data_IF_447632069384
#
_entry.id   IF_447632069384
#
_cell.length_a   1.000
_cell.length_b   1.000
_cell.length_c   1.000
_cell.angle_alpha   90.00
_cell.angle_beta   90.00
_cell.angle_gamma   90.00
#
_symmetry.space_group_name_H-M   'P 1'
#
loop_
_entity.id
_entity.type
_entity.pdbx_description
1 polymer ?
#
# COMPACT_ATOMS: atom_id res chain seq x y z
N UNK A 1 -9.40 4.33 -28.75
CA UNK A 1 -8.84 4.07 -27.08
C UNK A 1 -9.44 2.93 -26.89
N UNK A 2 -11.25 2.59 -26.91
CA UNK A 2 -11.75 1.19 -26.89
C UNK A 2 -10.92 -0.27 -27.28
N UNK A 3 -10.38 -0.57 -28.20
CA UNK A 3 -9.61 -1.35 -29.21
C UNK A 3 -8.79 -2.28 -28.26
N UNK A 4 -7.87 -1.64 -27.82
CA UNK A 4 -6.12 -2.14 -26.99
C UNK A 4 -6.64 -2.92 -26.00
N UNK A 5 -8.14 -2.72 -25.55
CA UNK A 5 -8.38 -3.13 -23.89
C UNK A 5 -8.71 -5.12 -24.49
N UNK A 6 -9.47 -4.82 -25.99
CA UNK A 6 -9.82 -5.88 -26.16
C UNK A 6 -8.66 -7.16 -26.52
N UNK A 7 -7.89 -6.76 -27.02
CA UNK A 7 -6.70 -7.07 -27.86
C UNK A 7 -5.50 -7.86 -26.86
N UNK A 8 -6.19 -7.35 -25.56
CA UNK A 8 -4.86 -7.77 -24.74
C UNK A 8 -5.48 -8.84 -23.95
N UNK A 9 -6.66 -8.64 -23.81
CA UNK A 9 -7.38 -10.34 -23.35
C UNK A 9 -7.59 -11.50 -24.26
N UNK A 10 -7.50 -11.38 -25.12
CA UNK A 10 -7.66 -12.71 -26.27
C UNK A 10 -6.14 -13.22 -26.36
N UNK A 11 -5.29 -12.75 -25.83
CA UNK A 11 -4.27 -13.68 -26.64
C UNK A 11 -3.47 -14.51 -25.26
N UNK A 12 -4.25 -14.76 -23.97
CA UNK A 12 -3.85 -15.31 -22.89
C UNK A 12 -4.80 -16.67 -22.74
N UNK A 13 -5.61 -16.75 -23.43
CA UNK A 13 -6.79 -17.93 -23.57
C UNK A 13 -6.08 -18.70 -23.64
N UNK A 14 -5.20 -19.68 -23.68
CA UNK A 14 -4.91 -20.72 -22.97
C UNK A 14 -5.64 -21.84 -22.70
N UNK A 15 -6.27 -22.75 -22.88
CA UNK A 15 -6.95 -23.90 -21.70
C UNK A 15 -5.78 -24.79 -21.13
N UNK A 16 -5.46 -23.85 -20.11
CA UNK A 16 -5.34 -24.25 -18.94
C UNK A 16 -6.20 -24.80 -17.91
N UNK A 17 -5.52 -26.04 -17.32
CA UNK A 17 -6.26 -26.98 -16.22
C UNK A 17 -6.81 -25.93 -15.25
N UNK A 18 -7.32 -25.08 -14.76
CA UNK A 18 -7.67 -23.89 -13.84
C UNK A 18 -7.82 -24.79 -12.53
N UNK A 19 -6.49 -25.28 -11.76
CA UNK A 19 -6.77 -25.49 -10.46
C UNK A 19 -7.27 -24.57 -9.63
N UNK A 20 -8.20 -25.10 -8.64
CA UNK A 20 -9.33 -24.32 -7.71
C UNK A 20 -8.70 -23.45 -7.45
N UNK A 21 -8.50 -21.79 -7.92
CA UNK A 21 -8.07 -20.70 -7.39
C UNK A 21 -9.21 -20.11 -5.81
N UNK A 22 -8.61 -20.64 -5.01
CA UNK A 22 -9.06 -20.15 -3.71
C UNK A 22 -9.17 -18.38 -3.71
N UNK A 23 -10.06 -17.67 -3.98
CA UNK A 23 -9.99 -16.23 -3.75
C UNK A 23 -8.92 -15.46 -3.06
N UNK A 24 -7.67 -15.42 -3.38
CA UNK A 24 -6.59 -14.83 -2.68
C UNK A 24 -6.59 -13.63 -2.26
N UNK A 25 -7.76 -13.16 -0.95
CA UNK A 25 -7.42 -12.24 -0.54
C UNK A 25 -6.56 -11.92 0.37
N UNK A 26 -5.77 -11.14 -0.12
CA UNK A 26 -3.87 -11.00 0.59
C UNK A 26 -4.72 -9.38 1.41
N UNK A 27 -5.31 -9.44 2.52
CA UNK A 27 -5.73 -8.63 3.79
C UNK A 27 -4.81 -7.21 4.20
N UNK A 28 -3.37 -8.15 3.88
CA UNK A 28 -2.31 -7.06 4.38
C UNK A 28 -1.05 -6.76 3.40
N UNK A 29 -1.26 -7.28 2.21
CA UNK A 29 -1.17 -7.06 0.65
C UNK A 29 -0.35 -5.39 0.60
N UNK A 30 0.92 -5.66 1.13
CA UNK A 30 1.61 -3.94 1.46
C UNK A 30 1.07 -2.90 0.11
N UNK A 31 0.71 -1.79 -0.27
CA UNK A 31 0.92 -1.49 -1.52
C UNK A 31 2.04 -1.32 -2.04
N UNK A 32 2.46 -1.51 -3.15
CA UNK A 32 3.66 -2.46 -4.08
C UNK A 32 4.72 -1.03 -3.57
N UNK A 33 5.59 -2.09 -3.11
CA UNK A 33 6.36 -1.29 -1.53
C UNK A 33 7.01 -0.18 -1.95
N UNK A 34 6.65 0.59 -3.17
CA UNK A 34 7.54 1.77 -3.17
C UNK A 34 6.67 2.75 -3.22
N UNK A 35 5.13 2.62 -2.52
CA UNK A 35 4.28 4.14 -2.34
C UNK A 35 3.62 4.01 -1.05
N UNK A 36 4.47 4.41 -0.02
CA UNK A 36 3.53 5.71 0.88
C UNK A 36 3.17 6.65 -0.07
N UNK A 37 1.89 6.40 -0.70
CA UNK A 37 0.97 7.59 -0.98
C UNK A 37 1.09 8.95 0.27
N UNK A 38 1.99 9.79 -0.21
CA UNK A 38 1.49 10.68 1.06
C UNK A 38 -0.06 11.22 0.60
N UNK A 39 -0.33 11.79 1.20
CA UNK A 39 -1.82 12.22 1.67
C UNK A 39 -1.51 13.85 1.34
N UNK A 40 -2.32 14.36 1.13
CA UNK A 40 -2.47 16.14 1.29
C UNK A 40 -1.54 16.25 2.04
N UNK A 41 -0.31 17.46 1.51
CA UNK A 41 0.59 17.83 2.69
C UNK A 41 -0.08 18.57 4.10
N UNK A 42 0.64 18.03 4.82
CA UNK A 42 -0.02 18.42 6.33
C UNK A 42 -0.12 19.60 6.81
N UNK A 43 0.10 20.84 5.94
CA UNK A 43 -0.28 21.83 5.97
C UNK A 43 -1.62 22.26 4.95
N UNK A 44 -2.22 21.76 3.92
CA UNK A 44 -3.21 21.69 3.69
C UNK A 44 -4.44 21.01 4.17
N UNK A 45 -3.89 19.59 4.85
CA UNK A 45 -5.13 19.02 5.93
C UNK A 45 -5.28 19.86 6.77
N UNK A 46 -4.30 20.66 7.23
CA UNK A 46 -4.27 21.70 8.95
C UNK A 46 -5.09 22.95 8.12
N UNK A 47 -4.75 23.05 7.02
CA UNK A 47 -5.66 24.46 6.84
C UNK A 47 -7.50 24.19 6.27
N UNK A 48 -7.44 22.79 6.15
CA UNK A 48 -8.84 22.28 5.53
C UNK A 48 -9.89 21.74 6.89
N UNK A 49 -8.67 21.31 7.80
CA UNK A 49 -9.46 21.34 9.32
C UNK A 49 -9.76 23.23 10.03
N UNK A 50 -9.37 24.02 9.92
CA UNK A 50 -8.81 24.92 10.24
C UNK A 50 -10.35 25.63 9.56
N UNK A 51 -10.43 26.04 8.34
CA UNK A 51 -11.49 26.00 7.44
C UNK A 51 -13.10 25.38 8.01
N UNK A 52 -12.80 24.07 8.06
CA UNK A 52 -13.89 23.28 8.17
C UNK A 52 -14.50 24.18 9.54
N UNK A 53 -13.59 23.96 10.81
CA UNK A 53 -14.09 24.27 12.21
C UNK A 53 -13.62 25.71 12.50
N UNK A 54 -13.86 26.74 11.51
CA UNK A 54 -14.24 28.12 11.76
C UNK A 54 -15.68 27.80 12.34
N UNK A 55 -16.05 28.77 13.24
CA UNK A 55 -17.36 29.29 13.72
C UNK A 55 -18.34 29.83 13.16
N UNK A 56 -17.91 30.72 12.30
CA UNK A 56 -18.53 31.62 11.24
C UNK A 56 -18.86 30.67 9.60
N UNK A 57 -18.01 28.85 9.54
CA UNK A 57 -18.48 27.85 8.63
C UNK A 57 -19.50 27.65 8.76
N UNK A 58 -20.72 27.53 7.93
CA UNK A 58 -22.34 26.81 7.34
C UNK A 58 -21.12 25.45 7.22
N UNK A 59 -21.59 24.43 8.19
CA UNK A 59 -21.12 23.51 8.16
C UNK A 59 -22.09 22.20 7.73
N UNK A 60 -22.08 21.68 6.34
CA UNK A 60 -22.83 20.68 5.71
C UNK A 60 -22.05 19.13 5.59
N UNK A 61 -23.14 18.28 5.54
CA UNK A 61 -22.97 16.63 5.75
C UNK A 61 -23.52 15.93 4.41
N UNK A 62 -23.24 15.12 3.85
CA UNK A 62 -24.23 14.44 2.82
C UNK A 62 -24.22 15.29 1.40
N UNK A 63 -25.57 14.78 0.86
CA UNK A 63 -26.00 15.88 -0.07
C UNK A 63 -27.05 16.76 -0.48
N UNK A 64 -26.15 17.98 -0.98
CA UNK A 64 -26.43 19.54 -0.70
C UNK A 64 -26.64 20.21 -1.69
N UNK A 65 -28.01 20.83 -2.05
CA UNK A 65 -27.94 21.25 -3.04
C UNK A 65 -28.05 22.42 -3.35
N UNK A 66 -27.37 23.94 -3.76
CA UNK A 66 -27.96 25.41 -3.93
C UNK A 66 -28.42 25.93 -5.03
N UNK A 67 -29.98 25.63 -5.03
CA UNK A 67 -30.54 25.98 -6.48
C UNK A 67 -30.67 26.93 -7.10
N UNK A 68 -30.71 27.00 -8.52
CA UNK A 68 -31.14 28.49 -9.43
C UNK A 68 -31.27 29.24 -8.40
N UNK A 69 -31.30 30.80 -8.52
CA UNK A 69 -31.83 31.33 -7.91
C UNK A 69 -31.67 31.87 -6.72
N UNK A 70 -31.15 31.01 -6.19
CA UNK A 70 -30.38 31.14 -4.83
C UNK A 70 -29.32 31.48 -3.99
N UNK A 71 -29.23 33.02 -2.71
CA UNK A 71 -28.07 33.70 -2.47
C UNK A 71 -27.42 32.96 -1.59
N UNK A 72 -26.10 32.16 -1.37
CA UNK A 72 -25.54 31.99 -0.13
C UNK A 72 -24.85 33.10 0.50
N UNK A 73 -24.57 33.44 1.86
CA UNK A 73 -23.48 34.24 2.15
C UNK A 73 -23.00 33.76 3.29
N UNK A 74 -21.69 33.50 3.27
CA UNK A 74 -20.60 32.73 4.22
C UNK A 74 -19.82 32.14 3.76
N UNK A 75 -19.47 31.41 4.92
CA UNK A 75 -18.55 30.40 4.64
C UNK A 75 -18.81 28.98 4.41
N UNK A 76 -18.85 28.00 3.62
CA UNK A 76 -19.50 26.85 3.36
C UNK A 76 -18.54 25.73 3.66
N UNK A 77 -18.59 24.71 4.12
CA UNK A 77 -17.57 23.54 4.81
C UNK A 77 -19.02 22.53 4.18
N UNK A 78 -18.41 21.44 3.47
CA UNK A 78 -18.86 20.12 3.23
C UNK A 78 -17.71 18.62 4.09
N UNK A 79 -17.89 18.34 4.42
CA UNK A 79 -17.55 16.93 4.98
C UNK A 79 -18.21 15.82 4.05
N UNK A 80 -17.87 15.24 3.23
CA UNK A 80 -18.44 13.45 2.88
C UNK A 80 -19.93 14.08 1.69
N UNK A 81 -19.95 13.40 0.75
CA UNK A 81 -20.97 13.72 -0.03
C UNK A 81 -21.12 14.93 -1.38
N UNK A 82 -21.92 15.14 -1.42
CA UNK A 82 -21.93 16.36 -2.92
C UNK A 82 -22.33 17.41 -2.43
N UNK A 83 -21.75 18.46 -2.89
CA UNK A 83 -22.17 19.90 -2.79
C UNK A 83 -22.31 20.14 -4.12
N UNK A 84 -23.56 20.61 -4.30
CA UNK A 84 -24.00 21.21 -6.15
C UNK A 84 -24.76 22.38 -6.27
N UNK A 85 -23.79 23.65 -6.68
CA UNK A 85 -24.24 24.90 -6.84
C UNK A 85 -24.60 25.04 -8.02
N UNK A 86 -25.80 25.66 -8.23
CA UNK A 86 -26.63 26.36 -9.37
C UNK A 86 -26.62 27.95 -9.33
N UNK A 87 -26.37 28.29 -7.44
CA UNK A 87 -27.03 29.92 -6.98
C UNK A 87 -26.32 30.15 -7.02
N UNK A 88 -25.82 31.49 -6.59
CA UNK A 88 -24.61 32.37 -6.14
C UNK A 88 -24.27 32.36 -4.40
N UNK A 89 -23.24 32.30 -4.83
CA UNK A 89 -22.30 31.57 -3.54
C UNK A 89 -21.26 33.23 -2.99
N UNK A 90 -21.66 33.83 -1.72
CA UNK A 90 -20.48 35.14 -1.93
C UNK A 90 -19.83 34.21 -0.33
N UNK A 91 -18.51 33.79 -0.38
CA UNK A 91 -17.60 33.22 0.50
C UNK A 91 -17.43 31.96 -0.01
N UNK A 92 -16.37 31.91 1.13
CA UNK A 92 -15.26 30.81 0.92
C UNK A 92 -15.90 28.88 0.99
N UNK A 93 -15.85 28.23 0.21
CA UNK A 93 -15.99 27.09 -0.49
C UNK A 93 -14.83 26.07 0.17
N UNK A 94 -15.28 25.20 1.41
CA UNK A 94 -14.23 23.80 1.77
C UNK A 94 -15.14 22.85 1.47
N UNK A 95 -14.32 21.72 0.67
CA UNK A 95 -15.17 20.44 0.68
C UNK A 95 -13.86 19.34 0.95
N UNK A 96 -14.16 18.88 1.86
CA UNK A 96 -13.15 17.63 2.35
C UNK A 96 -14.11 16.19 2.13
N UNK A 97 -13.00 15.01 1.45
CA UNK A 97 -13.60 14.03 1.24
C UNK A 97 -15.05 13.58 0.29
N UNK A 98 -15.35 14.61 -0.61
CA UNK A 98 -16.20 15.20 -1.09
C UNK A 98 -16.50 15.62 -2.72
N UNK A 99 -17.72 15.80 -3.08
CA UNK A 99 -17.63 16.20 -4.96
C UNK A 99 -18.26 18.03 -4.91
N UNK A 100 -17.67 18.95 -5.31
CA UNK A 100 -18.19 19.68 -5.45
C UNK A 100 -18.92 20.53 -7.29
N UNK A 101 -19.74 20.21 -7.57
CA UNK A 101 -20.35 20.48 -9.00
C UNK A 101 -21.13 22.05 -8.67
N UNK A 102 -20.31 22.42 -9.73
CA UNK A 102 -20.75 24.02 -10.22
C UNK A 102 -21.57 23.96 -11.76
N UNK A 103 -23.00 24.09 -11.48
CA UNK A 103 -23.91 23.77 -12.19
C UNK A 103 -23.85 25.11 -13.44
N UNK A 104 -24.48 24.87 -14.26
CA UNK A 104 -24.77 26.20 -15.15
C UNK A 104 -25.61 27.10 -14.50
N UNK A 105 -24.92 28.22 -14.46
CA UNK A 105 -25.13 29.92 -13.81
C UNK A 105 -25.05 29.89 -12.37
N UNK A 106 -24.52 29.00 -11.77
CA UNK A 106 -23.40 28.87 -10.44
C UNK A 106 -22.49 30.42 -10.52
N UNK A 107 -22.48 31.02 -9.43
CA UNK A 107 -21.56 32.12 -9.51
C UNK A 107 -20.96 32.08 -7.79
N UNK A 108 -19.55 31.92 -7.82
CA UNK A 108 -18.65 31.68 -6.89
C UNK A 108 -17.76 32.97 -6.55
N UNK A 109 -18.04 33.69 -5.36
CA UNK A 109 -17.03 35.02 -5.34
C UNK A 109 -16.42 34.08 -3.59
N UNK A 110 -15.10 33.57 -3.97
CA UNK A 110 -14.40 33.15 -3.13
C UNK A 110 -13.51 32.17 -3.27
N UNK A 111 -12.35 31.81 -1.97
CA UNK A 111 -11.64 30.97 -2.64
C UNK A 111 -12.20 29.53 -2.55
N UNK A 112 -11.63 28.17 -3.29
CA UNK A 112 -12.61 27.01 -3.56
C UNK A 112 -11.17 26.41 -2.74
N UNK A 113 -11.47 25.21 -2.22
CA UNK A 113 -10.79 24.61 -1.16
C UNK A 113 -11.07 22.68 -1.63
N UNK A 114 -11.04 21.97 -2.23
CA UNK A 114 -11.40 20.62 -2.43
C UNK A 114 -10.23 19.46 -1.74
N UNK A 115 -10.36 19.25 -0.85
CA UNK A 115 -9.73 17.81 -0.33
C UNK A 115 -9.97 16.50 -0.45
N UNK A 116 -9.34 15.53 -1.22
CA UNK A 116 -10.04 14.06 -1.05
C UNK A 116 -11.06 13.72 -1.87
N UNK A 117 -11.75 14.88 -3.15
CA UNK A 117 -12.36 15.02 -3.69
C UNK A 117 -12.50 15.54 -5.02
N UNK A 118 -13.36 16.03 -5.53
CA UNK A 118 -13.37 16.49 -6.93
C UNK A 118 -13.99 17.83 -7.13
N UNK A 119 -13.38 18.70 -7.94
CA UNK A 119 -14.26 19.49 -8.93
C UNK A 119 -14.87 19.30 -9.84
N UNK A 120 -16.19 19.76 -10.66
CA UNK A 120 -16.36 19.28 -11.62
C UNK A 120 -17.58 20.46 -11.98
N UNK A 121 -16.85 21.49 -12.92
CA UNK A 121 -17.34 22.69 -13.47
C UNK A 121 -17.88 22.46 -14.90
N UNK A 122 -19.43 22.51 -14.74
CA UNK A 122 -20.22 23.30 -16.27
C UNK A 122 -19.51 24.54 -16.98
N UNK A 123 -19.90 24.68 -18.08
CA UNK A 123 -19.39 25.67 -19.19
C UNK A 123 -19.93 26.95 -18.70
N UNK A 124 -20.70 27.31 -18.18
CA UNK A 124 -21.45 28.47 -17.26
C UNK A 124 -21.43 28.94 -15.97
N UNK A 125 -20.56 28.62 -15.75
CA UNK A 125 -19.81 29.09 -14.28
C UNK A 125 -18.79 30.48 -14.23
N UNK A 126 -19.58 31.25 -13.23
CA UNK A 126 -18.32 32.25 -13.14
C UNK A 126 -17.87 31.64 -11.38
N UNK A 127 -16.79 31.89 -11.34
CA UNK A 127 -15.84 32.30 -10.05
C UNK A 127 -14.55 32.56 -10.18
N UNK A 128 -14.66 33.37 -8.77
CA UNK A 128 -13.78 34.78 -8.87
C UNK A 128 -13.21 34.28 -7.47
N UNK A 129 -11.67 34.12 -7.12
CA UNK A 129 -10.79 33.42 -6.23
C UNK A 129 -10.07 32.44 -6.71
N UNK A 130 -9.19 32.22 -5.56
CA UNK A 130 -8.18 31.20 -5.81
C UNK A 130 -9.07 30.12 -5.65
N UNK A 131 -8.74 28.93 -6.46
CA UNK A 131 -9.01 27.85 -6.47
C UNK A 131 -7.74 26.29 -5.97
N UNK A 132 -7.85 25.36 -4.82
CA UNK A 132 -7.01 24.31 -5.05
C UNK A 132 -7.76 23.08 -4.94
N UNK A 133 -7.55 22.04 -5.62
CA UNK A 133 -7.90 20.52 -5.38
C UNK A 133 -7.06 19.99 -5.44
N UNK A 134 -7.00 18.99 -4.25
CA UNK A 134 -6.22 17.67 -3.89
C UNK A 134 -7.12 16.53 -4.21
N UNK A 135 -6.79 15.09 -4.80
CA UNK A 135 -7.46 14.58 -5.02
C UNK A 135 -7.08 13.45 -3.92
N UNK A 136 -6.06 13.01 -2.99
CA UNK A 136 -5.79 12.32 -2.40
C UNK A 136 -6.95 12.51 -0.93
N UNK A 137 -7.66 11.68 -0.65
CA UNK A 137 -8.25 11.21 0.30
C UNK A 137 -7.67 12.25 2.07
N UNK A 138 -8.52 13.45 2.58
CA UNK A 138 -8.04 13.84 3.04
C UNK A 138 -7.90 12.63 5.08
N UNK A 139 -6.67 12.75 5.52
CA UNK A 139 -7.30 11.83 6.43
C UNK A 139 -7.35 12.54 7.86
N UNK A 140 -8.58 12.87 7.60
CA UNK A 140 -9.51 13.37 8.75
C UNK A 140 -11.19 12.52 8.90
N UNK A 141 -11.52 12.74 10.13
CA UNK A 141 -13.09 12.41 10.62
C UNK A 141 -13.42 13.20 11.09
N UNK A 142 -15.00 13.00 11.31
CA UNK A 142 -16.15 14.27 11.86
C UNK A 142 -16.20 13.62 13.87
N UNK A 143 -15.98 14.73 14.15
CA UNK A 143 -15.97 13.88 15.63
C UNK A 143 -17.66 13.59 16.14
N UNK A 144 -18.01 13.34 17.36
CA UNK A 144 -19.52 13.40 17.64
C UNK A 144 -19.92 15.00 17.45
N UNK A 145 -19.35 15.49 18.45
CA UNK A 145 -19.88 16.99 18.42
C UNK A 145 -19.92 17.76 16.95
N UNK A 146 -19.53 16.89 16.10
CA UNK A 146 -19.45 17.63 14.94
C UNK A 146 -18.27 18.63 14.16
N UNK A 147 -16.72 18.34 14.50
CA UNK A 147 -15.77 19.02 14.22
C UNK A 147 -14.96 18.22 13.16
N UNK A 148 -14.37 18.77 12.54
CA UNK A 148 -13.27 17.74 11.82
C UNK A 148 -11.99 17.63 12.32
N UNK A 149 -11.64 16.27 13.37
CA UNK A 149 -9.97 16.21 13.23
C UNK A 149 -9.93 15.16 12.24
N UNK A 150 -8.13 15.82 12.60
CA UNK A 150 -7.18 14.57 12.13
C UNK A 150 -7.82 13.54 12.14
N UNK A 151 -7.88 12.20 11.25
CA UNK A 151 -7.64 11.08 11.49
C UNK A 151 -6.46 10.10 12.06
N UNK A 152 -6.12 10.28 13.57
CA UNK A 152 -5.13 9.76 13.78
C UNK A 152 -4.99 8.28 12.99
N UNK A 153 -3.94 7.90 12.50
CA UNK A 153 -3.66 7.00 11.91
C UNK A 153 -3.94 6.01 13.43
N UNK A 154 -4.62 4.78 13.04
CA UNK A 154 -4.72 3.34 14.43
C UNK A 154 -3.12 3.01 14.34
N UNK A 155 -2.20 3.80 15.65
CA UNK A 155 -0.53 2.79 15.29
C UNK A 155 -0.90 1.51 15.28
N UNK A 156 -0.57 0.77 14.52
CA UNK A 156 -0.13 -0.22 14.99
C UNK A 156 0.46 -1.17 15.91
N UNK A 157 0.70 -2.13 16.57
CA UNK A 157 1.50 -2.97 17.72
C UNK A 157 2.51 -2.68 17.42
N UNK A 158 3.20 -2.49 16.10
CA UNK A 158 4.71 -2.61 15.61
C UNK A 158 5.06 -0.97 15.51
N UNK A 159 3.87 0.08 15.40
CA UNK A 159 4.49 1.62 15.20
C UNK A 159 4.17 1.48 16.54
N UNK A 160 4.07 1.27 18.07
CA UNK A 160 4.08 1.08 19.47
C UNK A 160 5.55 0.57 19.83
N UNK A 161 5.86 -0.25 19.23
CA UNK A 161 6.85 -1.18 19.46
C UNK A 161 8.39 -0.61 18.26
N UNK A 162 8.04 0.66 18.14
CA UNK A 162 9.35 1.56 17.57
C UNK A 162 9.42 2.33 17.91
N UNK A 163 11.27 2.72 18.71
CA UNK A 163 11.70 3.47 18.87
C UNK A 163 12.69 4.19 17.48
N UNK A 164 11.93 5.50 17.41
CA UNK A 164 12.82 6.35 15.93
C UNK A 164 13.26 7.95 16.90
N UNK A 165 14.06 8.36 16.33
CA UNK A 165 14.61 9.87 16.03
C UNK A 165 14.88 9.83 14.91
N UNK A 166 14.19 11.25 14.37
CA UNK A 166 14.54 12.24 12.94
C UNK A 166 15.58 13.64 13.34
N UNK A 167 16.50 13.60 12.50
CA UNK A 167 17.40 15.10 12.85
C UNK A 167 17.58 15.63 11.14
N UNK A 168 17.69 16.54 11.01
CA UNK A 168 17.87 16.75 9.16
C UNK A 168 18.90 17.75 9.54
N UNK A 169 19.96 17.55 8.30
CA UNK A 169 21.34 18.28 7.87
C UNK A 169 21.38 18.80 6.56
N UNK A 170 20.84 19.61 6.45
CA UNK A 170 20.71 20.62 4.80
C UNK A 170 19.56 20.11 4.51
N UNK A 171 19.64 19.62 3.13
CA UNK A 171 18.54 18.58 2.23
C UNK A 171 18.16 17.67 2.76
N UNK A 172 19.12 16.72 3.65
CA UNK A 172 18.94 15.10 4.18
C UNK A 172 18.02 15.25 5.57
N UNK A 173 17.21 14.22 5.30
CA UNK A 173 16.35 14.11 6.62
C UNK A 173 16.78 12.48 7.01
N UNK A 174 17.88 12.50 7.89
CA UNK A 174 18.26 11.07 8.42
C UNK A 174 16.97 10.35 9.84
N UNK A 175 16.74 9.55 9.74
CA UNK A 175 15.30 8.84 10.34
C UNK A 175 16.78 7.46 10.98
N UNK A 176 16.83 7.70 12.04
CA UNK A 176 17.23 6.12 12.79
C UNK A 176 16.13 5.35 13.88
N UNK A 177 15.72 4.37 13.64
CA UNK A 177 14.96 3.79 13.70
C UNK A 177 15.53 2.21 14.10
N UNK A 178 14.54 1.85 15.69
CA UNK A 178 15.01 0.49 16.07
C UNK A 178 13.17 -0.19 16.13
N UNK A 179 13.30 -1.30 15.77
CA UNK A 179 11.73 -1.76 15.68
C UNK A 179 11.38 -3.04 15.50
N UNK A 180 9.92 -3.62 16.25
CA UNK A 180 9.98 -5.03 15.83
C UNK A 180 10.17 -5.54 14.32
N UNK A 181 10.75 -6.73 13.55
CA UNK A 181 11.30 -7.17 12.42
C UNK A 181 9.91 -7.12 11.85
N UNK A 182 8.65 -7.34 12.30
CA UNK A 182 7.69 -8.67 11.65
C UNK A 182 6.97 -9.06 12.77
N UNK A 183 6.46 -9.94 12.55
CA UNK A 183 5.75 -10.83 13.70
C UNK A 183 6.30 -11.98 14.19
N UNK A 184 5.99 -12.12 15.36
CA UNK A 184 6.98 -13.15 16.17
C UNK A 184 6.16 -14.61 15.32
N UNK A 185 7.63 -15.46 14.99
CA UNK A 185 7.58 -16.92 14.29
C UNK A 185 8.35 -17.93 14.92
N UNK A 186 8.69 -19.34 14.78
CA UNK A 186 9.59 -20.05 15.04
C UNK A 186 10.75 -20.71 14.33
N UNK A 187 11.22 -19.66 13.18
CA UNK A 187 12.15 -19.67 12.96
C UNK A 187 12.86 -18.46 13.68
N UNK A 188 12.41 -17.58 13.97
CA UNK A 188 13.19 -15.98 13.94
C UNK A 188 13.36 -15.39 15.49
N UNK A 189 11.50 -16.01 16.33
CA UNK A 189 11.27 -15.16 17.50
C UNK A 189 11.01 -14.59 17.21
N UNK A 190 11.26 -13.08 17.59
CA UNK A 190 10.64 -11.64 17.64
C UNK A 190 11.96 -10.83 16.81
N UNK A 191 12.07 -11.56 15.34
CA UNK A 191 12.75 -10.12 14.74
C UNK A 191 13.21 -8.90 15.32
N UNK A 192 14.01 -8.00 15.39
CA UNK A 192 14.49 -6.85 15.50
C UNK A 192 15.28 -6.07 14.49
N UNK A 193 14.17 -5.34 13.91
CA UNK A 193 15.09 -4.33 12.97
C UNK A 193 15.56 -2.80 13.53
N UNK A 194 16.59 -2.83 13.15
CA UNK A 194 17.79 -1.51 13.43
C UNK A 194 18.41 -0.70 12.10
N UNK A 195 18.19 0.48 12.19
CA UNK A 195 19.27 1.46 11.13
C UNK A 195 18.27 2.43 10.89
N UNK A 196 19.61 3.11 9.96
CA UNK A 196 19.11 4.46 9.48
C UNK A 196 17.92 4.68 8.06
N UNK A 197 17.22 5.75 8.04
CA UNK A 197 16.52 6.13 6.66
C UNK A 197 17.18 7.14 6.10
N UNK A 198 17.64 7.55 5.50
CA UNK A 198 17.55 8.60 4.52
C UNK A 198 16.90 9.26 3.29
N UNK A 199 16.23 10.78 3.45
CA UNK A 199 15.41 10.88 2.81
C UNK A 199 16.08 12.71 2.11
N UNK A 200 16.22 12.72 0.98
CA UNK A 200 16.67 13.51 0.32
C UNK A 200 15.82 14.07 -1.06
N UNK A 201 15.63 15.32 -1.08
CA UNK A 201 14.53 15.74 -1.80
C UNK A 201 15.77 17.16 -2.94
N UNK A 202 16.45 16.20 -3.74
CA UNK A 202 17.22 17.33 -4.30
C UNK A 202 17.09 18.52 -5.11
N UNK A 203 15.75 17.87 -5.46
CA UNK A 203 14.77 19.48 -6.25
C UNK A 203 13.64 19.10 -6.04
N UNK A 204 12.47 20.40 -6.26
CA UNK A 204 11.01 20.22 -5.69
C UNK A 204 10.37 19.03 -6.49
N UNK A 205 11.18 18.67 -7.48
CA UNK A 205 9.91 17.45 -8.58
C UNK A 205 10.96 15.80 -8.18
N UNK A 206 12.31 16.03 -7.18
CA UNK A 206 12.58 14.70 -7.78
C UNK A 206 13.02 14.20 -5.94
N UNK A 207 12.75 12.87 -5.39
CA UNK A 207 12.65 12.64 -4.43
C UNK A 207 13.32 10.94 -4.38
N UNK A 208 14.75 11.01 -3.00
CA UNK A 208 15.28 9.65 -2.85
C UNK A 208 15.24 9.36 -1.72
N UNK A 209 15.46 8.21 -1.45
CA UNK A 209 15.37 7.38 -0.77
C UNK A 209 16.14 6.38 -0.46
N UNK A 210 16.86 6.27 0.92
CA UNK A 210 17.91 4.75 1.10
C UNK A 210 17.68 4.42 2.36
N UNK A 211 17.17 2.99 2.47
CA UNK A 211 17.17 2.74 3.52
C UNK A 211 17.67 1.13 4.07
N UNK A 212 18.67 1.41 5.05
CA UNK A 212 19.34 0.50 5.38
C UNK A 212 19.07 -0.26 6.64
N UNK A 213 18.65 -1.35 6.74
CA UNK A 213 18.24 -2.09 8.05
C UNK A 213 19.11 -3.28 8.14
N UNK A 214 19.65 -3.88 9.49
CA UNK A 214 20.28 -4.92 9.71
C UNK A 214 18.76 -5.70 10.81
N UNK A 215 18.47 -6.74 10.91
CA UNK A 215 17.65 -7.78 11.14
C UNK A 215 18.26 -8.54 12.47
N UNK A 216 18.15 -8.58 13.62
CA UNK A 216 18.31 -9.69 14.15
C UNK A 216 17.50 -10.86 14.60
N UNK A 217 17.37 -11.93 14.79
CA UNK A 217 16.60 -12.82 14.85
C UNK A 217 17.16 -13.27 16.17
N UNK A 218 16.28 -13.20 16.81
CA UNK A 218 15.62 -13.05 18.62
C UNK A 218 15.55 -14.95 19.21
N UNK A 219 15.57 -15.91 18.23
CA UNK A 219 15.68 -17.32 18.51
C UNK A 219 16.54 -18.33 18.43
N UNK A 220 17.61 -17.46 17.38
CA UNK A 220 19.04 -17.82 17.68
C UNK A 220 19.89 -18.01 18.51
N UNK A 221 21.21 -18.56 18.30
CA UNK A 221 22.43 -18.32 19.08
C UNK A 221 23.13 -17.14 19.04
N UNK A 222 23.20 -16.21 19.30
CA UNK A 222 24.10 -14.89 19.47
C UNK A 222 25.42 -14.72 18.26
N UNK A 223 25.82 -16.14 18.46
CA UNK A 223 27.22 -16.05 18.31
C UNK A 223 27.35 -16.74 16.68
N UNK A 224 25.96 -17.04 16.14
CA UNK A 224 25.77 -17.28 14.80
C UNK A 224 25.56 -16.51 13.91
N UNK A 225 26.40 -16.10 12.86
CA UNK A 225 26.30 -15.25 11.28
C UNK A 225 25.01 -15.68 10.58
N UNK A 226 24.15 -16.60 10.73
CA UNK A 226 23.13 -16.68 10.12
C UNK A 226 21.79 -16.46 11.18
N UNK A 227 22.27 -15.79 12.09
CA UNK A 227 21.27 -14.93 13.14
C UNK A 227 20.65 -13.57 12.73
N UNK A 228 21.53 -13.21 12.02
CA UNK A 228 21.54 -11.56 11.33
C UNK A 228 21.42 -11.34 9.69
N UNK A 229 20.21 -11.43 9.83
CA UNK A 229 19.63 -10.61 8.32
C UNK A 229 19.86 -9.15 8.10
N UNK A 230 19.61 -8.74 6.67
CA UNK A 230 19.56 -6.57 6.28
C UNK A 230 18.72 -6.60 5.34
N UNK A 231 18.61 -5.77 4.75
CA UNK A 231 17.92 -4.95 3.87
C UNK A 231 18.44 -3.73 3.70
N UNK A 232 18.66 -3.56 2.60
CA UNK A 232 19.42 -2.21 1.78
C UNK A 232 18.16 -2.07 0.75
N UNK A 233 17.60 -0.54 0.66
CA UNK A 233 16.33 -0.27 0.10
C UNK A 233 16.75 0.84 -0.80
N UNK A 234 17.07 1.05 -2.57
CA UNK A 234 17.14 2.46 -2.44
C UNK A 234 16.05 2.74 -3.73
N UNK A 235 15.41 4.21 -3.48
CA UNK A 235 14.71 4.26 -4.11
C UNK A 235 14.46 6.05 -5.13
N UNK A 236 14.26 5.70 -6.16
CA UNK A 236 14.53 7.66 -7.07
C UNK A 236 13.15 7.45 -7.18
N UNK A 237 12.95 8.92 -7.02
CA UNK A 237 11.11 9.23 -7.38
C UNK A 237 11.32 10.64 -8.48
N UNK A 238 11.02 10.67 -9.76
CA UNK A 238 10.17 12.12 -10.13
C UNK A 238 9.04 12.15 -10.36
N UNK A 239 8.86 13.34 -9.65
CA UNK A 239 7.34 13.43 -9.60
C UNK A 239 6.97 14.48 -11.00
N UNK A 240 5.47 14.45 -10.91
CA UNK A 240 5.34 14.78 -12.58
C UNK A 240 3.65 14.23 -12.81
N UNK A 241 3.29 14.59 -14.37
CA UNK A 241 2.43 13.83 -14.80
C UNK A 241 3.32 13.63 -16.08
N UNK A 242 3.52 12.33 -16.44
CA UNK A 242 3.53 11.48 -15.63
C UNK A 242 4.53 11.33 -14.48
N UNK A 243 4.00 10.43 -13.52
CA UNK A 243 5.13 10.36 -12.31
C UNK A 243 6.44 8.87 -12.80
N UNK A 244 7.39 8.56 -12.28
CA UNK A 244 8.08 7.85 -12.54
C UNK A 244 8.91 7.47 -11.33
N UNK A 245 9.47 5.97 -10.84
CA UNK A 245 10.33 5.74 -10.08
C UNK A 245 11.39 4.53 -10.43
N UNK A 246 12.57 4.40 -9.61
CA UNK A 246 13.04 3.30 -9.87
C UNK A 246 13.80 2.89 -8.98
N UNK A 247 13.62 1.62 -8.13
CA UNK A 247 14.80 1.79 -7.09
C UNK A 247 15.19 0.18 -6.93
N UNK A 248 15.70 -0.05 -6.30
CA UNK A 248 16.63 -1.60 -5.92
C UNK A 248 16.53 -1.84 -4.31
N UNK A 249 16.73 -3.42 -4.54
CA UNK A 249 16.67 -4.21 -2.82
C UNK A 249 17.96 -4.87 -2.85
N UNK A 250 18.74 -4.89 -1.65
CA UNK A 250 19.64 -6.01 -1.52
C UNK A 250 19.04 -6.60 -0.39
N UNK A 251 18.57 -8.20 0.20
CA UNK A 251 17.97 -8.40 1.44
C UNK A 251 18.86 -9.64 1.36
N UNK A 252 18.60 -10.26 2.86
CA UNK A 252 18.81 -11.49 3.17
C UNK A 252 17.71 -11.35 4.02
N UNK A 253 16.54 -12.02 3.91
CA UNK A 253 15.55 -12.04 5.22
C UNK A 253 14.60 -13.62 5.32
N UNK A 254 14.03 -13.42 6.19
CA UNK A 254 12.98 -15.00 5.92
C UNK A 254 11.52 -14.42 6.25
N UNK A 255 10.94 -15.48 4.89
CA UNK A 255 9.59 -14.98 4.25
C UNK A 255 8.84 -16.35 4.68
N UNK A 256 7.27 -15.98 4.51
CA UNK A 256 6.35 -16.68 4.56
C UNK A 256 6.36 -17.51 3.09
N UNK A 257 6.42 -18.39 3.09
CA UNK A 257 5.79 -19.54 1.62
C UNK A 257 4.43 -18.63 0.87
N UNK A 258 3.70 -18.81 1.70
CA UNK A 258 2.28 -18.27 2.26
C UNK A 258 1.86 -17.15 2.87
N UNK A 259 0.92 -16.48 2.85
CA UNK A 259 1.06 -15.50 3.30
C UNK A 259 -0.57 -15.26 3.88
N UNK A 260 -1.60 -16.53 3.42
CA UNK A 260 -2.57 -16.64 4.31
C UNK A 260 -2.76 -17.85 4.79
N UNK A 261 -4.15 -18.47 5.51
CA UNK A 261 -5.45 -17.57 5.59
C UNK A 261 -5.78 -16.65 6.98
N UNK A 262 -4.36 -16.56 7.99
CA UNK A 262 -4.25 -15.69 9.08
C UNK A 262 -3.39 -14.78 8.28
N UNK A 263 -3.93 -13.61 8.92
CA UNK A 263 -2.62 -12.34 8.63
C UNK A 263 -1.29 -12.48 9.58
N UNK A 264 -0.19 -11.92 9.42
CA UNK A 264 0.73 -12.01 9.98
C UNK A 264 0.67 -11.62 11.55
N UNK A 265 0.14 -11.05 11.90
CA UNK A 265 -0.25 -10.73 13.04
C UNK A 265 -1.19 -11.32 14.06
N UNK A 266 -2.01 -12.24 13.80
CA UNK A 266 -2.47 -13.49 14.61
C UNK A 266 -2.27 -14.44 14.39
N UNK A 267 -1.02 -15.02 13.32
CA UNK A 267 0.04 -16.08 13.23
C UNK A 267 0.80 -15.38 14.35
N UNK A 268 1.17 -14.45 14.86
CA UNK A 268 2.76 -13.68 15.55
C UNK A 268 2.47 -14.16 16.52
N UNK A 269 0.69 -13.42 17.13
CA UNK A 269 0.64 -13.59 18.40
C UNK A 269 -0.06 -15.26 18.73
N UNK A 270 -0.49 -15.96 18.15
CA UNK A 270 -0.69 -17.33 18.15
C UNK A 270 0.62 -17.95 18.04
N UNK A 271 1.62 -17.77 17.84
CA UNK A 271 3.21 -18.19 17.85
C UNK A 271 3.76 -17.62 19.32
N UNK A 272 3.37 -16.97 19.77
CA UNK A 272 4.33 -15.80 20.50
C UNK A 272 3.06 -16.39 22.09
N UNK A 273 2.03 -16.61 21.58
CA UNK A 273 1.22 -16.86 23.44
C UNK A 273 0.83 -18.38 23.22
N UNK A 274 1.02 -19.42 22.40
CA UNK A 274 0.38 -20.49 22.08
C UNK A 274 0.91 -21.78 21.71
N UNK A 275 2.42 -21.37 21.24
CA UNK A 275 3.47 -21.90 20.49
C UNK A 275 2.98 -22.38 19.02
N UNK A 276 2.08 -21.81 18.58
CA UNK A 276 1.39 -22.38 17.20
C UNK A 276 1.70 -21.29 16.22
N UNK A 277 2.42 -21.57 14.98
CA UNK A 277 2.65 -20.68 13.93
C UNK A 277 2.19 -21.74 13.00
N UNK A 278 1.84 -21.09 12.11
CA UNK A 278 0.72 -21.80 10.83
C UNK A 278 1.18 -21.32 9.85
N UNK A 279 2.47 -19.99 9.37
CA UNK A 279 3.37 -20.14 8.26
C UNK A 279 4.38 -20.92 7.91
N UNK A 280 4.49 -21.01 6.92
CA UNK A 280 5.89 -21.81 6.44
C UNK A 280 7.07 -20.93 5.54
N UNK A 281 8.19 -20.86 6.61
CA UNK A 281 9.14 -20.00 5.88
C UNK A 281 10.56 -20.45 5.09
N UNK A 282 11.27 -19.58 4.04
CA UNK A 282 12.06 -19.93 3.70
C UNK A 282 13.12 -18.69 4.13
N UNK A 283 14.31 -18.81 3.91
CA UNK A 283 15.48 -17.50 3.83
C UNK A 283 15.27 -17.84 2.37
N UNK A 284 15.76 -15.92 1.82
CA UNK A 284 15.54 -15.50 0.60
C UNK A 284 17.03 -14.51 1.12
N UNK A 285 18.11 -15.20 -0.11
CA UNK A 285 19.07 -13.66 0.05
C UNK A 285 18.96 -13.67 -1.88
N UNK A 286 19.01 -12.18 -1.66
CA UNK A 286 19.14 -11.54 -3.26
C UNK A 286 19.18 -10.26 -3.21
N UNK A 287 18.91 -9.60 -4.95
CA UNK A 287 18.92 -8.50 -4.96
C UNK A 287 18.01 -7.95 -6.18
N UNK A 288 17.14 -7.20 -5.96
CA UNK A 288 15.43 -6.85 -6.93
C UNK A 288 15.62 -5.32 -7.70
N UNK A 289 15.45 -5.35 -8.68
CA UNK A 289 15.34 -3.85 -9.18
C UNK A 289 13.95 -3.64 -9.74
N UNK A 290 13.33 -2.52 -9.33
CA UNK A 290 11.65 -2.23 -9.38
C UNK A 290 11.82 -0.81 -10.44
N UNK A 291 11.25 -0.85 -11.74
CA UNK A 291 10.55 0.33 -12.57
C UNK A 291 9.43 0.73 -12.44
N UNK A 292 8.54 1.49 -12.55
CA UNK A 292 7.46 2.22 -12.31
C UNK A 292 6.86 3.73 -13.03
N UNK A 293 5.66 3.24 -13.57
CA UNK A 293 5.13 4.30 -14.07
C UNK A 293 4.01 4.79 -13.74
N UNK A 294 3.15 5.82 -13.13
CA UNK A 294 2.31 6.43 -13.13
C UNK A 294 1.97 7.49 -14.05
N UNK A 295 1.26 7.27 -15.27
CA UNK A 295 0.67 7.78 -16.01
C UNK A 295 -0.38 8.89 -16.00
N UNK A 296 -1.53 8.24 -14.87
CA UNK A 296 -2.81 9.18 -14.67
C UNK A 296 -2.95 8.54 -13.13
N UNK A 297 -3.47 9.25 -12.10
CA UNK A 297 -3.37 9.12 -10.58
C UNK A 297 -4.25 7.34 -10.77
N UNK A 298 -5.21 6.73 -11.55
CA UNK A 298 -5.70 5.54 -11.62
C UNK A 298 -5.32 4.82 -12.26
N UNK A 299 -3.75 4.62 -12.81
CA UNK A 299 -3.44 3.96 -13.64
C UNK A 299 -1.61 3.51 -12.48
N UNK A 300 -1.00 2.37 -12.57
CA UNK A 300 0.16 1.92 -12.03
C UNK A 300 0.83 0.94 -12.89
N UNK A 301 2.11 1.05 -13.82
CA UNK A 301 2.53 0.32 -14.16
C UNK A 301 3.80 -0.61 -13.42
N UNK A 302 4.00 -1.80 -13.17
CA UNK A 302 5.47 -1.63 -12.46
C UNK A 302 6.06 -2.97 -12.80
N UNK A 303 7.41 -3.04 -13.40
CA UNK A 303 8.37 -4.08 -13.83
C UNK A 303 9.25 -3.98 -12.75
N UNK A 304 9.48 -5.65 -12.24
CA UNK A 304 10.52 -6.25 -11.08
C UNK A 304 11.19 -7.03 -12.05
N UNK A 305 12.67 -6.78 -11.50
CA UNK A 305 13.79 -8.04 -12.25
C UNK A 305 14.70 -8.19 -10.45
N UNK A 306 14.36 -9.77 -10.33
CA UNK A 306 15.05 -9.97 -8.97
C UNK A 306 16.04 -11.35 -9.79
N UNK A 307 17.13 -11.65 -8.41
CA UNK A 307 17.93 -12.78 -8.46
C UNK A 307 17.83 -13.07 -6.99
N UNK A 308 17.83 -14.46 -6.95
CA UNK A 308 17.17 -14.96 -5.37
C UNK A 308 17.94 -16.24 -5.52
N UNK A 309 19.22 -16.24 -3.79
CA UNK A 309 19.18 -17.34 -3.39
C UNK A 309 17.89 -18.10 -2.43
N UNK A 310 17.14 -18.79 -2.52
CA UNK A 310 16.27 -19.83 -1.59
C UNK A 310 16.90 -21.06 -1.17
N UNK A 311 16.70 -20.81 -0.21
CA UNK A 311 17.33 -21.67 0.86
C UNK A 311 15.64 -22.23 2.00
N UNK A 312 15.74 -23.42 2.31
CA UNK A 312 15.24 -23.97 3.85
C UNK A 312 16.15 -23.81 4.86
N UNK A 313 14.72 -23.13 5.69
CA UNK A 313 15.36 -22.79 7.06
C UNK A 313 14.66 -24.06 7.94
N UNK A 314 15.52 -24.09 8.91
CA UNK A 314 14.85 -24.95 9.86
C UNK A 314 14.59 -24.09 11.30
N UNK A 315 13.62 -24.85 12.05
CA UNK A 315 13.36 -24.18 13.35
C UNK A 315 14.32 -23.74 14.65
N UNK A 316 14.14 -23.00 15.76
CA UNK A 316 15.18 -22.50 16.15
C UNK A 316 14.80 -22.53 17.84
N UNK A 317 13.30 -23.13 18.04
CA UNK A 317 12.93 -23.71 18.89
C UNK A 317 12.57 -22.23 19.49
N UNK A 318 11.48 -21.22 19.82
CA UNK A 318 11.74 -20.32 20.23
C UNK A 318 10.63 -19.83 21.34
N UNK A 319 10.88 -18.95 22.22
CA UNK A 319 10.31 -19.36 23.88
C UNK A 319 8.45 -19.25 23.48
N UNK A 320 7.61 -19.74 24.13
CA UNK A 320 6.10 -19.25 23.99
C UNK A 320 5.45 -19.07 25.40
N UNK A 321 4.44 -17.81 25.87
CA UNK A 321 4.31 -17.24 26.81
C UNK A 321 3.25 -18.64 27.87
N UNK A 322 2.39 -19.13 27.45
CA UNK A 322 1.57 -20.13 28.17
C UNK A 322 1.77 -21.68 27.35
N UNK A 323 2.64 -21.75 26.46
CA UNK A 323 2.62 -23.31 26.14
C UNK A 323 4.09 -23.70 26.21
N UNK A 324 4.89 -23.00 26.86
CA UNK A 324 6.66 -23.58 26.21
C UNK A 324 7.16 -24.57 26.28
N UNK A 325 6.35 -25.82 26.57
CA UNK A 325 6.18 -27.25 27.03
C UNK A 325 6.07 -28.36 25.47
N UNK A 326 5.70 -27.47 24.93
CA UNK A 326 5.10 -28.27 23.26
C UNK A 326 6.58 -28.15 22.73
N UNK A 327 6.22 -29.20 21.24
CA UNK A 327 6.88 -29.15 20.39
C UNK A 327 6.52 -28.32 19.38
N UNK A 328 7.31 -27.05 18.57
CA UNK A 328 7.36 -26.69 17.32
C UNK A 328 7.02 -27.69 16.68
N UNK A 329 5.95 -27.36 15.43
CA UNK A 329 5.91 -27.60 13.84
C UNK A 329 7.17 -27.66 12.93
N UNK A 330 7.84 -28.52 12.71
CA UNK A 330 8.69 -28.88 11.92
C UNK A 330 8.49 -27.69 10.42
N UNK A 331 9.23 -26.84 10.15
CA UNK A 331 9.31 -26.08 9.11
C UNK A 331 9.75 -27.20 7.67
N UNK A 332 8.82 -27.18 7.04
CA UNK A 332 8.50 -27.84 5.49
C UNK A 332 10.15 -27.31 4.68
N UNK A 333 10.76 -28.69 4.00
CA UNK A 333 11.67 -28.07 2.71
C UNK A 333 11.23 -27.28 1.40
N UNK A 334 11.88 -26.34 1.06
CA UNK A 334 11.52 -26.08 -0.33
C UNK A 334 12.86 -26.78 -1.45
N UNK A 335 12.49 -26.67 -2.48
CA UNK A 335 13.58 -26.47 -3.78
C UNK A 335 14.37 -25.49 -3.37
N UNK A 336 15.57 -25.93 -2.44
CA UNK A 336 16.37 -25.01 -2.53
C UNK A 336 17.56 -24.43 -4.06
N UNK A 337 17.98 -23.23 -4.41
CA UNK A 337 18.55 -22.86 -5.54
C UNK A 337 18.66 -21.63 -5.70
N UNK A 338 18.97 -20.92 -6.79
CA UNK A 338 18.75 -19.93 -7.39
C UNK A 338 18.09 -19.69 -8.34
N UNK A 339 17.39 -18.30 -8.31
CA UNK A 339 15.88 -17.82 -9.23
C UNK A 339 16.46 -17.18 -9.30
N UNK A 340 15.77 -16.37 -10.84
CA UNK A 340 15.83 -15.38 -11.49
C UNK A 340 14.29 -15.09 -11.87
N UNK A 341 13.88 -14.19 -11.12
CA UNK A 341 12.26 -13.82 -11.87
C UNK A 341 11.96 -12.14 -11.90
N UNK A 342 11.05 -12.22 -12.97
CA UNK A 342 10.76 -11.12 -13.79
C UNK A 342 9.22 -11.14 -13.71
N UNK A 343 8.80 -10.01 -13.31
CA UNK A 343 7.28 -9.69 -13.11
C UNK A 343 7.04 -8.02 -13.11
N UNK A 344 5.64 -8.20 -13.76
CA UNK A 344 4.73 -7.12 -14.18
C UNK A 344 3.74 -7.35 -13.50
N UNK A 345 3.50 -5.89 -12.69
CA UNK A 345 2.26 -5.26 -12.32
C UNK A 345 1.65 -4.29 -13.00
N UNK A 346 0.26 -4.17 -13.12
CA UNK A 346 -0.74 -3.46 -13.84
C UNK A 346 -1.57 -3.37 -12.28
N UNK A 347 -1.71 -2.40 -12.01
CA UNK A 347 -2.96 -1.49 -10.82
C UNK A 347 -3.53 -0.77 -11.66
N UNK A 348 -4.94 -0.86 -11.70
CA UNK A 348 -6.14 0.25 -11.95
C UNK A 348 -6.91 0.55 -10.98
N UNK A 349 -6.97 1.55 -9.91
CA UNK A 349 -7.45 2.06 -8.78
C UNK A 349 -8.24 3.44 -9.07
N UNK A 350 -9.68 3.34 -9.14
CA UNK A 350 -11.06 4.65 -9.00
C UNK A 350 -11.78 4.19 -7.89
N UNK A 351 -10.88 3.55 -6.97
CA UNK A 351 -11.69 3.77 -5.47
C UNK A 351 -12.12 5.36 -5.10
N UNK A 352 -12.97 5.50 -4.53
CA UNK A 352 -13.09 6.75 -3.68
C UNK A 352 -12.15 6.93 -2.75
N UNK A 353 -12.12 5.81 -1.55
CA UNK A 353 -11.28 5.99 -0.75
C UNK A 353 -10.70 4.32 -0.50
N UNK A 354 -9.52 4.11 -0.28
CA UNK A 354 -8.41 3.21 -0.29
C UNK A 354 -8.32 1.80 0.80
N UNK A 355 -8.77 2.50 2.00
CA UNK A 355 -8.97 1.50 3.12
C UNK A 355 -10.78 1.40 3.70
N UNK A 356 -11.32 2.17 3.06
CA UNK A 356 -12.77 2.06 2.88
C UNK A 356 -13.71 2.46 1.99
N UNK A 357 -13.26 1.88 0.93
CA UNK A 357 -14.01 2.15 0.02
C UNK A 357 -15.12 1.51 -0.32
N UNK A 358 -16.24 2.66 -0.53
CA UNK A 358 -17.61 2.77 -1.11
C UNK A 358 -18.03 3.13 -2.20
N UNK A 359 -17.02 3.32 -4.02
CA UNK A 359 -17.44 3.38 -4.70
C UNK A 359 -16.73 2.97 -5.80
N UNK A 360 -16.22 2.48 -6.72
CA UNK A 360 -15.24 2.57 -8.07
C UNK A 360 -14.90 0.59 -8.10
N UNK A 361 -13.57 1.22 -8.58
CA UNK A 361 -13.25 -0.06 -9.25
C UNK A 361 -12.02 -0.36 -8.59
N UNK A 362 -11.65 -1.51 -8.31
CA UNK A 362 -10.12 -1.59 -8.58
C UNK A 362 -9.43 -3.30 -9.01
N UNK A 363 -8.63 -2.84 -9.90
CA UNK A 363 -8.28 -3.94 -10.66
C UNK A 363 -6.77 -4.17 -10.42
N UNK A 364 -6.10 -5.65 -10.30
CA UNK A 364 -4.49 -5.58 -9.65
C UNK A 364 -4.37 -7.07 -10.96
N UNK A 365 -3.28 -6.60 -11.80
CA UNK A 365 -3.19 -7.99 -12.36
C UNK A 365 -1.55 -7.85 -12.21
N UNK A 366 -0.83 -9.23 -12.44
CA UNK A 366 0.39 -9.85 -11.70
C UNK A 366 0.67 -10.57 -12.75
N UNK A 367 1.72 -10.74 -12.79
CA UNK A 367 2.41 -11.66 -13.82
C UNK A 367 3.78 -11.62 -13.08
N UNK A 368 4.37 -13.23 -12.95
CA UNK A 368 5.63 -13.55 -12.69
C UNK A 368 6.21 -14.73 -13.47
N UNK A 369 7.07 -14.41 -13.62
CA UNK A 369 8.26 -15.61 -14.31
C UNK A 369 9.46 -16.06 -13.80
N UNK A 370 9.70 -16.83 -13.70
CA UNK A 370 10.77 -17.36 -12.24
C UNK A 370 11.30 -18.40 -13.59
N UNK A 371 12.92 -18.73 -13.48
CA UNK A 371 13.52 -19.70 -14.00
C UNK A 371 14.72 -19.92 -13.04
N UNK A 372 15.64 -21.54 -12.95
CA UNK A 372 16.59 -21.73 -11.84
C UNK A 372 17.30 -22.95 -13.08
N UNK A 373 18.06 -22.99 -12.26
CA UNK A 373 19.11 -23.65 -13.06
C UNK A 373 19.82 -24.73 -12.10
N UNK A 374 19.69 -24.68 -11.01
CA UNK A 374 20.18 -24.95 -10.10
C UNK A 374 19.64 -25.39 -8.33
N UNK A 375 18.65 -25.91 -9.01
CA UNK A 375 17.37 -26.50 -7.95
C UNK A 375 17.91 -27.70 -7.63
N UNK A 376 17.88 -27.44 -6.03
CA UNK A 376 17.70 -29.22 -5.24
C UNK A 376 16.51 -29.29 -5.21
N UNK A 377 15.54 -30.00 -5.74
CA UNK A 377 14.06 -30.29 -5.58
C UNK A 377 14.25 -31.07 -4.12
N UNK A 378 12.76 -31.36 -3.52
CA UNK A 378 12.36 -31.78 -2.73
C UNK A 378 11.75 -33.14 -2.80
N UNK A 379 12.96 -34.41 -2.28
CA UNK A 379 11.84 -35.24 -3.29
C UNK A 379 10.11 -35.55 -2.80
N UNK A 380 9.76 -35.75 -3.94
CA UNK A 380 8.16 -36.01 -3.16
C UNK A 380 7.37 -36.74 -4.17
N UNK A 381 7.20 -37.87 -3.43
CA UNK A 381 6.07 -38.80 -4.70
C UNK A 381 5.55 -37.82 -6.61
N UNK A 382 6.19 -39.02 -7.06
CA UNK A 382 5.55 -38.45 -8.74
C UNK A 382 3.65 -38.00 -8.78
N UNK A 383 3.13 -38.65 -7.72
CA UNK A 383 2.03 -38.58 -7.86
C UNK A 383 1.26 -37.03 -7.48
N UNK A 384 2.38 -36.04 -6.60
CA UNK A 384 2.34 -35.44 -5.63
C UNK A 384 2.70 -34.29 -6.64
N UNK A 385 3.90 -34.34 -6.88
CA UNK A 385 4.86 -33.26 -8.01
C UNK A 385 5.64 -34.67 -8.81
N UNK A 386 5.93 -33.86 -10.75
CA UNK A 386 6.63 -35.12 -11.43
C UNK A 386 7.67 -34.51 -10.46
N UNK A 387 8.93 -34.94 -10.96
CA UNK A 387 10.22 -35.01 -10.62
C UNK A 387 10.64 -33.26 -11.27
N UNK A 388 11.24 -32.54 -10.66
CA UNK A 388 11.44 -31.33 -11.78
C UNK A 388 12.56 -31.45 -12.39
N UNK A 389 12.94 -30.25 -13.23
CA UNK A 389 14.14 -30.69 -14.00
C UNK A 389 15.71 -30.19 -13.19
N UNK A 390 16.17 -31.27 -13.24
CA UNK A 390 17.63 -30.54 -12.58
C UNK A 390 18.75 -30.16 -13.40
N UNK A 391 19.12 -29.77 -13.75
CA UNK A 391 20.56 -29.22 -14.28
C UNK A 391 20.20 -28.27 -15.56
N UNK A 392 19.42 -27.08 -15.75
CA UNK A 392 18.84 -26.26 -15.96
C UNK A 392 17.46 -26.46 -17.04
N UNK A 393 16.39 -25.05 -16.91
CA UNK A 393 15.41 -25.43 -17.17
C UNK A 393 14.84 -25.32 -16.54
N UNK A 394 14.14 -24.99 -14.89
CA UNK A 394 13.44 -25.17 -14.02
C UNK A 394 12.57 -23.84 -14.81
N UNK A 395 11.29 -23.38 -15.24
CA UNK A 395 10.38 -22.92 -15.51
C UNK A 395 9.37 -22.68 -14.56
N UNK A 396 9.10 -21.42 -14.02
CA UNK A 396 7.15 -21.38 -13.72
C UNK A 396 6.71 -20.08 -13.76
N UNK A 397 5.46 -19.90 -14.43
CA UNK A 397 4.53 -19.26 -14.68
C UNK A 397 3.48 -18.56 -13.66
N UNK A 398 3.11 -17.69 -12.72
CA UNK A 398 2.40 -16.83 -12.08
C UNK A 398 1.58 -15.97 -12.54
N UNK A 399 0.07 -16.02 -12.77
CA UNK A 399 -0.87 -15.22 -13.21
C UNK A 399 -1.82 -15.10 -12.06
N UNK A 400 -1.96 -13.43 -11.13
CA UNK A 400 -2.78 -13.20 -10.52
C UNK A 400 -3.79 -12.02 -10.80
N UNK A 401 -4.96 -12.20 -10.57
CA UNK A 401 -6.08 -11.10 -11.15
C UNK A 401 -7.12 -11.38 -9.71
N UNK A 402 -6.83 -9.72 -9.13
CA UNK A 402 -7.67 -8.82 -8.32
C UNK A 402 -8.56 -8.51 -9.20
N UNK A 403 -9.55 -8.66 -8.86
CA UNK A 403 -10.81 -7.50 -9.61
C UNK A 403 -12.22 -7.11 -8.15
N UNK A 404 -11.85 -6.26 -7.99
CA UNK A 404 -13.37 -5.68 -7.37
C UNK A 404 -14.05 -4.15 -7.72
N UNK A 405 -15.55 -4.33 -7.55
CA UNK A 405 -16.05 -3.35 -7.69
C UNK A 405 -16.88 -3.34 -6.28
N UNK A 406 -16.98 -1.59 -6.08
CA UNK A 406 -17.53 -1.21 -4.88
C UNK A 406 -19.09 -0.20 -5.53
N UNK A 407 -19.85 -1.04 -5.03
CA UNK A 407 -21.07 0.04 -5.55
C UNK A 407 -21.75 0.35 -3.57
N UNK A 408 -21.95 1.45 -3.68
CA UNK A 408 -22.99 2.15 -2.61
C UNK A 408 -24.29 1.52 -2.89
N UNK A 409 -25.26 1.04 -2.40
CA UNK A 409 -26.22 0.61 -2.50
C UNK A 409 -27.58 1.12 -1.75
N UNK A 410 -26.89 2.38 -0.79
CA UNK A 410 -27.73 3.23 -0.45
C UNK A 410 -28.99 4.08 -1.56
N UNK A 411 -30.54 3.85 -1.54
CA UNK A 411 -31.23 4.49 -2.15
C UNK A 411 -30.73 6.32 -1.66
N UNK A 412 -31.01 6.61 -2.51
CA UNK A 412 -30.76 8.60 -2.60
C UNK A 412 -31.97 8.72 -1.88
N UNK A 413 -31.98 9.07 -0.71
CA UNK A 413 -33.55 10.23 0.37
C UNK A 413 -32.56 11.72 0.05
#
# INVERSE_FOLDING_TARGET
MRLLIAGLMLVLASPGWAQDSIIVIDPNAPPTDSVVRAGPPPDVVAELIALFNDSSATRMQGDVTIPAGSRFEGKLALFRGSLRIAGRVNGPVTVANGTLYLLPGASVQGAILVVGGRLIRSEQVEHFGPERVYWDAAPVIRTVEGWLAQRERRRSLSELATARTSFQAGRIRTTLSLATGGTYNRVEGLPILFGPLFEVHPSSRTYARLDLRGILRTAGQAEDRSDFGYVARADFRIQGKPEFGIGGRLYSEVDPIEEYPLTSSESGWSAFLLQRDYRDYFEREGVAGVAYIVPHPAWRVEFTISRDAERSVQITDPWSLLRNSDRWRRNPLIDDGHYFNTGLQVDFDTRNDRERPTAGWLLRGRFEHSTSDDIAPVALPAVVRPNPQTGGGYATDRISLDLRHYARFTPGL
#
